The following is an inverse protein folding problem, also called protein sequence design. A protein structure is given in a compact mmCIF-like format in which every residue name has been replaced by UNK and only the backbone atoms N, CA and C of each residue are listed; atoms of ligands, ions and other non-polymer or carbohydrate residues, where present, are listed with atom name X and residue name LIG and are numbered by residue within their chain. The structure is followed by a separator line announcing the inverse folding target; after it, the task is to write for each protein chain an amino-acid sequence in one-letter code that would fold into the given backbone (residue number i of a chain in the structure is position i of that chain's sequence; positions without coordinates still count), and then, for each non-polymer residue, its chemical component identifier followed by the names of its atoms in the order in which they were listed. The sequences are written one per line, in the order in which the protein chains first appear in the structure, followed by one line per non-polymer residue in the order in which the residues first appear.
data_IF_654866641065
#
_entry.id   IF_654866641065
#
_cell.length_a   1.000
_cell.length_b   1.000
_cell.length_c   1.000
_cell.angle_alpha   90.00
_cell.angle_beta   90.00
_cell.angle_gamma   90.00
#
_symmetry.space_group_name_H-M   'P 1'
#
loop_
_entity.id
_entity.type
_entity.pdbx_description
1 polymer ?
#
# COMPACT_ATOMS: atom_id res chain seq x y z
N UNK A 1 -4.88 -15.62 -6.68
CA UNK A 1 -4.68 -15.23 -4.78
C UNK A 1 -3.29 -14.89 -4.47
N UNK A 2 -3.12 -14.73 -3.74
CA UNK A 2 -1.65 -14.27 -3.31
C UNK A 2 -1.21 -14.53 -1.71
N UNK A 3 -0.30 -15.09 -1.46
CA UNK A 3 0.40 -15.19 0.06
C UNK A 3 0.85 -13.86 0.38
N UNK A 4 0.82 -13.45 1.58
CA UNK A 4 2.14 -12.35 2.11
C UNK A 4 2.28 -12.28 3.63
N UNK A 5 3.63 -12.25 3.61
CA UNK A 5 4.29 -12.82 5.06
C UNK A 5 4.81 -11.09 5.51
N UNK A 6 4.05 -10.98 6.94
CA UNK A 6 4.71 -9.91 7.14
C UNK A 6 5.88 -9.95 7.78
N UNK A 7 6.77 -9.28 8.18
CA UNK A 7 8.15 -9.38 9.14
C UNK A 7 7.15 -8.34 10.48
N UNK A 8 7.85 -8.19 11.68
CA UNK A 8 7.48 -7.54 12.53
C UNK A 8 7.95 -6.11 11.76
N UNK A 9 6.94 -5.47 12.35
CA UNK A 9 6.68 -3.90 12.23
C UNK A 9 6.78 -3.65 10.43
N UNK A 10 6.62 -5.28 9.82
CA UNK A 10 6.41 -5.01 8.10
C UNK A 10 5.29 -4.40 7.95
N UNK A 11 5.57 -3.80 6.68
CA UNK A 11 3.85 -3.20 5.83
C UNK A 11 3.81 -4.19 4.22
N UNK A 12 2.60 -4.01 3.93
CA UNK A 12 2.71 -3.73 2.29
C UNK A 12 1.90 -2.14 2.00
N UNK A 13 2.96 -1.65 1.17
CA UNK A 13 2.88 0.13 1.38
C UNK A 13 1.69 0.56 0.77
N UNK A 14 1.22 2.14 0.54
CA UNK A 14 -0.01 1.99 -0.08
C UNK A 14 0.33 2.06 -1.21
N UNK A 15 -1.25 1.09 -1.92
CA UNK A 15 -1.06 0.16 -3.19
C UNK A 15 -2.72 0.13 -3.89
N UNK A 16 -2.89 0.07 -5.40
CA UNK A 16 -3.98 -0.38 -5.56
C UNK A 16 -4.10 -1.17 -6.81
N UNK A 17 -5.16 -1.86 -6.67
CA UNK A 17 -5.76 -3.20 -8.02
C UNK A 17 -6.35 -2.37 -8.84
N UNK A 18 -6.10 -2.01 -9.95
CA UNK A 18 -6.88 -1.43 -11.13
C UNK A 18 -8.01 -2.38 -11.56
N UNK A 19 -8.17 -3.67 -11.64
CA UNK A 19 -8.52 -4.55 -12.14
C UNK A 19 -9.28 -5.25 -11.13
N UNK A 20 -9.19 -5.02 -10.06
CA UNK A 20 -10.11 -6.56 -9.27
C UNK A 20 -9.92 -5.56 -7.74
N UNK A 21 -10.98 -6.32 -7.14
CA UNK A 21 -11.51 -5.92 -5.78
C UNK A 21 -10.61 -6.94 -4.51
N UNK A 22 -9.87 -6.98 -3.95
CA UNK A 22 -9.52 -7.68 -3.12
C UNK A 22 -10.14 -7.85 -1.19
N UNK A 23 -10.23 -9.21 -1.27
CA UNK A 23 -10.23 -9.61 -0.11
C UNK A 23 -8.86 -10.32 0.84
N UNK A 24 -8.81 -10.06 1.93
CA UNK A 24 -7.76 -10.10 2.88
C UNK A 24 -7.93 -11.10 3.94
N UNK A 25 -7.67 -12.20 3.97
CA UNK A 25 -8.09 -12.81 5.26
C UNK A 25 -6.61 -13.28 6.01
N UNK A 26 -6.75 -13.23 7.36
CA UNK A 26 -5.58 -13.14 8.37
C UNK A 26 -5.53 -14.43 8.61
N UNK A 27 -4.14 -15.38 8.89
CA UNK A 27 -4.01 -16.52 9.08
C UNK A 27 -3.18 -16.59 9.86
N UNK A 28 -2.11 -15.89 10.71
CA UNK A 28 -1.65 -15.94 11.52
C UNK A 28 -1.11 -14.25 12.12
N UNK A 29 -1.22 -13.79 13.62
CA UNK A 29 -0.68 -12.74 13.44
C UNK A 29 -2.02 -11.74 14.08
N UNK A 30 -1.35 -10.65 13.72
CA UNK A 30 -2.29 -9.22 13.54
C UNK A 30 -2.36 -7.85 12.57
N UNK A 31 -2.90 -8.31 11.59
CA UNK A 31 -2.42 -6.59 10.87
C UNK A 31 -3.52 -5.05 10.71
N UNK A 32 -3.01 -4.12 11.08
CA UNK A 32 -3.61 -3.04 10.84
C UNK A 32 -4.00 -2.34 9.08
N UNK A 33 -5.28 -2.79 8.67
CA UNK A 33 -5.48 -2.48 7.44
C UNK A 33 -6.14 -0.99 7.31
N UNK A 34 -6.28 -0.83 6.02
CA UNK A 34 -7.06 0.02 5.51
C UNK A 34 -6.90 0.79 4.16
N UNK A 35 -8.44 1.28 3.87
CA UNK A 35 -8.68 1.72 2.60
C UNK A 35 -8.92 3.64 2.62
N UNK A 36 -9.04 4.32 1.59
CA UNK A 36 -9.00 5.66 1.82
C UNK A 36 -10.22 5.60 0.14
N UNK A 37 -11.35 6.26 0.52
CA UNK A 37 -12.37 6.55 -0.35
C UNK A 37 -11.91 7.65 -1.37
N UNK A 38 -12.30 7.52 -2.53
CA UNK A 38 -12.30 8.83 -3.69
C UNK A 38 -12.58 9.96 -3.28
N UNK A 39 -11.93 11.14 -4.18
CA UNK A 39 -12.43 12.89 -3.64
C UNK A 39 -14.13 12.58 -3.95
N UNK A 40 -14.36 13.45 -3.07
CA UNK A 40 -13.64 14.12 -2.63
C UNK A 40 -13.44 14.31 -1.17
N UNK A 41 -14.19 13.30 -0.55
CA UNK A 41 -14.27 13.21 0.76
C UNK A 41 -12.99 12.51 1.65
N UNK A 42 -11.81 11.69 0.82
CA UNK A 42 -10.50 10.61 1.17
C UNK A 42 -10.98 10.24 2.01
N UNK A 43 -11.84 9.60 2.46
CA UNK A 43 -12.23 9.38 4.03
C UNK A 43 -11.54 7.90 4.12
N UNK A 44 -10.46 7.71 5.59
CA UNK A 44 -9.93 6.12 5.90
C UNK A 44 -10.90 5.39 6.14
N UNK A 45 -11.13 4.30 5.85
CA UNK A 45 -11.85 2.72 6.44
C UNK A 45 -10.40 2.33 6.86
N UNK A 46 -10.40 2.09 8.31
CA UNK A 46 -9.25 1.03 8.97
C UNK A 46 -9.93 0.47 10.12
N UNK A 47 -8.84 -1.16 9.67
CA UNK A 47 -9.52 -1.80 11.44
C UNK A 47 -8.42 -2.52 11.44
N UNK A 48 -8.13 -2.94 13.11
CA UNK A 48 -6.82 -4.41 13.47
C UNK A 48 -7.33 -5.17 12.89
N UNK A 49 -6.96 -6.24 12.12
CA UNK A 49 -7.80 -7.42 12.32
C UNK A 49 -6.83 -8.19 12.93
N UNK A 50 -7.17 -9.84 13.30
CA UNK A 50 -6.65 -10.84 14.02
C UNK A 50 -6.86 -11.85 13.14
N UNK A 51 -6.18 -13.06 13.83
CA UNK A 51 -6.61 -14.33 13.08
C UNK A 51 -7.30 -14.70 12.86
N UNK A 52 -8.78 -15.03 11.53
CA UNK A 52 -9.28 -15.57 11.01
C UNK A 52 -10.45 -14.17 10.64
N UNK A 53 -9.94 -13.03 10.94
CA UNK A 53 -10.55 -11.81 10.59
C UNK A 53 -10.23 -11.60 8.93
N UNK A 54 -11.80 -10.89 8.11
CA UNK A 54 -11.44 -10.71 7.15
C UNK A 54 -11.82 -9.34 6.50
N UNK A 55 -11.17 -8.73 6.04
CA UNK A 55 -11.40 -7.24 5.40
C UNK A 55 -11.23 -7.25 3.96
N UNK A 56 -12.30 -6.34 2.85
CA UNK A 56 -12.43 -6.16 1.83
C UNK A 56 -11.78 -4.71 1.40
N UNK A 57 -10.85 -4.43 0.13
CA UNK A 57 -10.54 -3.83 -0.50
C UNK A 57 -10.70 -3.62 -1.93
N UNK A 58 -12.21 -2.14 -1.80
CA UNK A 58 -12.77 -2.43 -3.10
C UNK A 58 -11.65 -1.75 -4.27
N UNK A 59 -11.94 -1.99 -5.63
CA UNK A 59 -11.46 -2.05 -6.49
C UNK A 59 -10.62 -0.84 -7.37
N UNK A 60 -9.98 -0.48 -7.39
CA UNK A 60 -9.08 0.81 -8.01
C UNK A 60 -8.82 2.05 -6.63
N UNK A 61 -9.23 1.66 -5.46
CA UNK A 61 -9.10 2.29 -4.00
C UNK A 61 -7.14 2.19 -3.50
N UNK A 62 -6.91 3.01 -2.97
CA UNK A 62 -5.67 2.83 -2.06
C UNK A 62 -5.58 2.20 -1.26
N UNK A 63 -4.98 1.04 -0.63
CA UNK A 63 -5.20 0.80 0.37
C UNK A 63 -3.77 0.33 1.01
N UNK A 64 -3.65 -0.28 2.28
CA UNK A 64 -2.30 -0.74 2.98
C UNK A 64 -2.84 -1.85 3.77
N UNK A 65 -1.36 -2.34 4.54
CA UNK A 65 -1.44 -3.39 4.91
C UNK A 65 -0.34 -3.04 6.62
N UNK A 66 -0.35 -3.09 7.04
CA UNK A 66 0.92 -2.87 8.60
C UNK A 66 0.75 -3.74 9.41
N UNK A 67 1.62 -4.82 10.23
CA UNK A 67 1.86 -5.73 10.91
C UNK A 67 2.45 -4.42 12.45
N UNK A 68 1.51 -4.12 13.47
CA UNK A 68 2.01 -3.69 14.16
C UNK A 68 2.71 -4.23 15.46
N UNK A 69 2.97 -5.11 15.71
CA UNK A 69 3.51 -5.94 16.02
C UNK A 69 5.05 -6.01 15.76
N UNK A 70 5.89 -5.66 17.05
CA UNK A 70 7.21 -5.53 16.80
C UNK A 70 7.94 -6.72 17.00
N UNK A 71 7.20 -7.46 17.29
CA UNK A 71 8.12 -9.04 17.77
C UNK A 71 7.42 -9.90 17.40
N UNK A 72 6.26 -10.29 16.54
CA UNK A 72 6.27 -11.22 15.76
C UNK A 72 5.80 -10.65 14.50
N UNK A 73 5.95 -11.90 13.70
CA UNK A 73 5.40 -11.51 12.21
C UNK A 73 3.88 -12.18 12.00
N UNK A 74 3.00 -11.81 10.52
CA UNK A 74 1.60 -11.81 10.61
C UNK A 74 1.83 -12.56 9.28
N UNK A 75 0.78 -13.48 8.46
CA UNK A 75 0.53 -13.98 7.65
C UNK A 75 -1.24 -13.96 7.00
N UNK A 76 -1.33 -13.57 5.71
CA UNK A 76 -2.51 -13.13 5.42
C UNK A 76 -2.50 -14.40 3.73
N UNK A 77 -3.92 -14.53 3.68
CA UNK A 77 -3.67 -14.88 2.18
C UNK A 77 -4.83 -13.28 1.55
N UNK A 78 -4.78 -13.10 0.25
CA UNK A 78 -5.68 -12.48 -0.57
C UNK A 78 -6.22 -13.06 -1.75
N UNK A 79 -7.66 -13.11 -1.76
CA UNK A 79 -8.24 -13.34 -3.33
C UNK A 79 -8.69 -12.33 -4.11
N UNK A 80 -8.16 -11.85 -5.33
CA UNK A 80 -8.77 -10.77 -6.12
C UNK A 80 -9.93 -11.53 -6.61
N UNK A 81 -10.80 -10.75 -7.52
CA UNK A 81 -12.14 -10.98 -8.30
C UNK A 81 -11.62 -10.68 -9.57
N UNK A 82 -10.49 -10.92 -9.82
CA UNK A 82 -9.74 -11.28 -11.74
C UNK A 82 -8.66 -12.16 -11.65
N UNK A 83 -8.40 -12.29 -12.60
CA UNK A 83 -7.13 -13.62 -12.90
C UNK A 83 -6.00 -12.50 -13.08
N UNK A 84 -6.05 -11.18 -13.57
CA UNK A 84 -5.14 -10.49 -13.38
C UNK A 84 -5.51 -9.12 -13.03
N UNK A 85 -5.11 -9.32 -11.78
CA UNK A 85 -5.08 -7.92 -11.17
C UNK A 85 -4.59 -6.73 -11.41
N UNK A 86 -3.08 -6.67 -11.71
CA UNK A 86 -2.23 -5.77 -11.27
C UNK A 86 -2.18 -5.18 -10.09
N UNK A 87 -1.03 -4.36 -10.10
CA UNK A 87 -0.53 -4.02 -8.52
C UNK A 87 0.06 -2.84 -8.86
N UNK A 88 -0.11 -1.35 -8.37
CA UNK A 88 0.30 -0.09 -8.56
C UNK A 88 1.00 0.57 -6.94
N UNK A 89 2.41 -0.10 -7.09
CA UNK A 89 2.63 0.54 -5.51
C UNK A 89 2.59 2.68 -5.45
N UNK A 90 1.95 2.82 -4.91
CA UNK A 90 1.87 4.25 -5.29
C UNK A 90 3.02 5.24 -4.94
N UNK A 91 4.02 4.84 -4.32
CA UNK A 91 5.18 5.53 -4.14
C UNK A 91 5.77 5.46 -5.24
N UNK A 92 5.68 3.87 -5.72
CA UNK A 92 6.64 3.54 -6.56
C UNK A 92 6.48 4.19 -8.55
N UNK A 93 5.29 3.86 -8.28
CA UNK A 93 4.83 4.66 -9.42
C UNK A 93 4.85 6.26 -9.71
N UNK A 94 4.63 6.94 -8.60
CA UNK A 94 4.88 8.33 -8.81
C UNK A 94 6.37 8.95 -8.60
N UNK A 95 6.91 8.45 -7.66
CA UNK A 95 8.76 8.86 -7.31
C UNK A 95 9.28 7.72 -8.10
N UNK A 96 9.24 6.64 -8.59
CA UNK A 96 9.83 5.96 -9.53
C UNK A 96 9.87 4.96 -10.59
N UNK A 97 8.84 5.94 -11.34
CA UNK A 97 8.57 5.72 -12.66
C UNK A 97 9.91 5.59 -13.83
N UNK A 98 10.08 4.78 -14.50
CA UNK A 98 10.91 5.19 -15.76
C UNK A 98 9.99 5.75 -17.07
N UNK A 99 10.14 6.21 -17.49
CA UNK A 99 10.95 7.30 -17.05
C UNK A 99 10.38 8.45 -15.90
N UNK A 100 11.40 9.25 -14.89
CA UNK A 100 10.15 9.85 -13.96
C UNK A 100 9.74 11.04 -14.42
N UNK A 101 8.55 11.09 -13.37
CA UNK A 101 7.67 12.12 -13.42
C UNK A 101 8.88 14.00 -13.28
N UNK A 102 8.42 14.44 -14.13
CA UNK A 102 8.96 15.43 -13.83
C UNK A 102 9.04 16.11 -12.12
N UNK A 103 10.02 16.68 -11.65
CA UNK A 103 10.23 17.32 -9.82
C UNK A 103 8.97 18.96 -10.41
N UNK A 104 9.03 19.45 -11.29
CA UNK A 104 8.26 20.47 -11.23
C UNK A 104 6.65 19.82 -11.48
N UNK A 105 6.13 19.22 -11.91
CA UNK A 105 4.95 18.14 -11.66
C UNK A 105 4.69 17.96 -10.23
N UNK A 106 5.49 16.90 -10.56
CA UNK A 106 5.16 16.51 -8.57
C UNK A 106 5.43 17.74 -7.59
N UNK A 107 6.22 18.60 -7.58
CA UNK A 107 6.23 19.68 -6.86
C UNK A 107 5.22 20.53 -6.55
N UNK A 108 4.64 21.09 -7.65
CA UNK A 108 3.18 21.15 -7.73
C UNK A 108 2.28 20.54 -7.64
N UNK A 109 2.01 19.60 -7.74
CA UNK A 109 0.93 18.63 -7.47
C UNK A 109 1.01 18.19 -5.68
N UNK A 110 2.59 17.71 -5.46
CA UNK A 110 2.41 18.30 -3.45
C UNK A 110 2.24 19.20 -3.29
N UNK A 111 2.49 20.22 -3.59
CA UNK A 111 2.79 21.73 -2.73
C UNK A 111 3.86 21.83 -1.88
N UNK A 112 4.89 21.24 -2.70
CA UNK A 112 6.28 21.32 -1.55
C UNK A 112 7.54 22.20 -2.43
N UNK A 113 8.62 22.28 -1.92
CA UNK A 113 10.02 22.62 -2.75
C UNK A 113 10.44 21.35 -3.77
N UNK A 114 10.84 22.05 -4.43
CA UNK A 114 11.66 20.44 -5.90
C UNK A 114 12.83 19.78 -5.05
N UNK A 115 13.68 20.18 -4.03
CA UNK A 115 14.57 19.49 -3.09
C UNK A 115 13.98 18.13 -2.11
N UNK A 116 12.64 18.34 -1.68
CA UNK A 116 11.77 17.23 -1.26
C UNK A 116 11.07 16.52 -2.05
N UNK A 117 10.75 16.47 -3.26
CA UNK A 117 10.63 16.08 -4.52
C UNK A 117 11.89 14.51 -4.95
N UNK A 118 13.35 15.42 -5.34
CA UNK A 118 14.49 15.03 -5.51
C UNK A 118 14.50 13.85 -4.67
N UNK A 119 14.84 14.25 -3.06
CA UNK A 119 14.74 14.06 -1.83
C UNK A 119 13.83 12.02 -1.94
N UNK A 120 12.34 12.62 -2.38
CA UNK A 120 11.80 11.44 -2.39
C UNK A 120 12.19 10.83 -3.87
N UNK A 121 12.51 11.27 -4.77
CA UNK A 121 12.72 10.46 -5.68
C UNK A 121 14.20 9.92 -5.88
N UNK A 122 15.12 9.84 -5.00
CA UNK A 122 16.02 9.25 -4.40
C UNK A 122 15.63 8.13 -3.48
N UNK A 123 14.76 7.69 -2.47
CA UNK A 123 14.11 6.79 -1.99
C UNK A 123 13.68 5.24 -3.01
N UNK A 124 14.29 4.54 -3.23
CA UNK A 124 14.24 3.52 -3.58
C UNK A 124 14.31 2.14 -2.87
N UNK A 125 12.98 1.04 -2.97
CA UNK A 125 13.10 0.09 -2.06
C UNK A 125 14.17 -0.81 -1.88
N UNK A 126 15.34 -0.99 -3.09
CA UNK A 126 16.25 -2.06 -2.58
C UNK A 126 17.54 -1.61 -1.82
N UNK A 127 17.26 0.10 -1.14
CA UNK A 127 18.38 0.75 -0.15
C UNK A 127 17.21 1.09 0.73
N UNK A 128 15.98 1.15 1.26
CA UNK A 128 15.43 1.58 2.65
C UNK A 128 15.79 0.64 3.81
N UNK A 129 16.12 1.38 4.35
CA UNK A 129 16.86 1.83 6.01
C UNK A 129 15.77 1.70 6.91
N UNK A 130 14.72 2.27 6.75
CA UNK A 130 13.57 2.32 7.92
C UNK A 130 12.83 1.19 8.31
#
# INVERSE_FOLDING_TARGET
MARIDYAPLGQNPPHTHPRATEILTVLEGTLHVGFVTSNPNNTLFSKVLNKGDVFVFPEGLIHFQFNPNPHQPAVAIAALSSQNPGAITIANAVFGSKPLITDKVLAKAFQVEKGTIDWLQAQFWENNHY
#
